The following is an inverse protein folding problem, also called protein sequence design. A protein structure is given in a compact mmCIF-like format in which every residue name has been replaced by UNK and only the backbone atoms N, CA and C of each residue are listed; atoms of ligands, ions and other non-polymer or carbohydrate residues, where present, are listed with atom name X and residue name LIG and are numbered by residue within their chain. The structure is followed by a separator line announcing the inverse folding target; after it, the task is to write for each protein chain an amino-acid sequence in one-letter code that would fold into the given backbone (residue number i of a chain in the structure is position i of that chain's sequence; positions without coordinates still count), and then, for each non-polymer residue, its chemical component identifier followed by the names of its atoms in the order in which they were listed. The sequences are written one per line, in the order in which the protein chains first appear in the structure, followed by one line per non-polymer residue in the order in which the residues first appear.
data_IF_507574565616
#
_entry.id   IF_507574565616
#
_cell.length_a   1.000
_cell.length_b   1.000
_cell.length_c   1.000
_cell.angle_alpha   90.00
_cell.angle_beta   90.00
_cell.angle_gamma   90.00
#
_symmetry.space_group_name_H-M   'P 1'
#
loop_
_entity.id
_entity.type
_entity.pdbx_description
1 polymer ?
#
# COMPACT_ATOMS: atom_id res chain seq x y z
N UNK A 1 40.98 -6.53 -22.89
CA UNK A 1 41.31 -6.58 -21.67
C UNK A 1 40.47 -5.45 -21.26
N UNK A 2 40.88 -3.72 -21.27
CA UNK A 2 39.88 -3.13 -20.75
C UNK A 2 39.10 -2.67 -21.64
N UNK A 3 38.00 -3.53 -22.68
CA UNK A 3 36.57 -3.69 -22.99
C UNK A 3 36.11 -4.23 -22.01
N UNK A 4 36.83 -5.50 -21.30
CA UNK A 4 36.23 -6.25 -20.73
C UNK A 4 36.45 -6.00 -19.16
N UNK A 5 36.95 -5.39 -18.52
CA UNK A 5 36.75 -4.63 -17.39
C UNK A 5 36.16 -3.35 -17.86
N UNK A 6 35.53 -2.53 -18.37
CA UNK A 6 34.38 -1.35 -18.50
C UNK A 6 33.17 -2.18 -18.30
N UNK A 7 33.44 -3.49 -19.31
CA UNK A 7 31.88 -4.33 -18.94
C UNK A 7 31.03 -4.71 -17.61
N UNK A 8 32.30 -5.24 -16.85
CA UNK A 8 32.19 -5.50 -15.82
C UNK A 8 31.71 -4.24 -14.80
N UNK A 9 32.15 -3.32 -14.59
CA UNK A 9 31.96 -2.07 -13.42
C UNK A 9 30.43 -1.24 -14.57
N UNK A 10 29.85 -1.78 -15.36
CA UNK A 10 29.05 -1.08 -15.87
C UNK A 10 27.61 -2.26 -15.20
N UNK A 11 27.59 -3.86 -14.69
CA UNK A 11 26.95 -4.87 -14.24
C UNK A 11 26.91 -4.56 -12.38
N UNK A 12 27.84 -3.72 -11.83
CA UNK A 12 28.06 -3.97 -10.70
C UNK A 12 26.69 -2.40 -10.43
N UNK A 13 26.83 -1.34 -11.12
CA UNK A 13 25.99 -0.23 -10.89
C UNK A 13 24.63 -0.39 -11.33
N UNK A 14 24.04 -1.88 -11.68
CA UNK A 14 22.06 -1.95 -11.75
C UNK A 14 21.80 -3.05 -10.94
N UNK A 15 22.69 -3.05 -9.67
CA UNK A 15 21.98 -4.06 -8.82
C UNK A 15 20.73 -2.61 -7.96
N UNK A 16 19.32 -3.64 -8.54
CA UNK A 16 18.03 -3.26 -7.58
C UNK A 16 18.64 -2.91 -6.24
N UNK A 17 18.76 -2.10 -5.17
CA UNK A 17 18.43 -1.80 -4.04
C UNK A 17 17.61 -2.02 -3.62
N UNK A 18 17.03 -3.07 -3.24
CA UNK A 18 16.14 -3.42 -1.97
C UNK A 18 16.21 -2.63 -0.91
N UNK A 19 15.21 -1.94 -0.37
CA UNK A 19 14.47 -1.52 0.22
C UNK A 19 15.05 -2.73 1.65
N UNK A 20 15.91 -2.60 2.60
CA UNK A 20 16.08 -2.79 3.89
C UNK A 20 15.25 -1.99 5.05
N UNK A 21 14.36 -2.61 5.45
CA UNK A 21 13.45 -2.11 6.63
C UNK A 21 13.96 -2.95 8.51
N UNK A 22 14.42 -2.46 8.94
CA UNK A 22 14.91 -3.80 10.15
C UNK A 22 15.64 -4.89 10.39
N UNK A 23 16.52 -4.25 9.61
CA UNK A 23 17.35 -5.76 8.84
C UNK A 23 18.03 -6.45 10.09
N UNK A 24 18.19 -5.43 11.34
CA UNK A 24 19.31 -6.20 12.31
C UNK A 24 18.41 -5.82 13.71
N UNK A 25 16.99 -5.92 13.77
CA UNK A 25 15.79 -6.13 14.58
C UNK A 25 15.62 -7.07 14.89
N UNK A 26 15.85 -7.92 16.20
CA UNK A 26 15.32 -9.44 16.13
C UNK A 26 14.25 -9.75 16.76
N UNK A 27 13.52 -8.59 17.29
CA UNK A 27 12.18 -8.63 17.45
C UNK A 27 11.17 -8.34 16.32
N UNK A 28 11.69 -7.67 15.36
CA UNK A 28 10.37 -7.21 14.10
C UNK A 28 10.44 -8.88 13.28
N UNK A 29 9.76 -9.29 13.32
CA UNK A 29 9.05 -10.30 12.47
C UNK A 29 8.74 -9.58 10.81
N UNK A 30 9.24 -10.45 9.87
CA UNK A 30 8.59 -9.84 8.55
C UNK A 30 7.99 -10.47 7.86
N UNK A 31 6.70 -10.00 7.09
CA UNK A 31 5.84 -10.49 6.25
C UNK A 31 5.52 -10.49 5.04
N UNK A 32 6.18 -11.03 3.92
CA UNK A 32 5.86 -10.79 2.54
C UNK A 32 4.57 -11.19 2.04
N UNK A 33 3.65 -9.88 1.54
CA UNK A 33 2.78 -10.39 0.38
C UNK A 33 2.54 -9.01 -1.07
N UNK A 34 1.21 -8.83 -1.09
CA UNK A 34 1.17 -7.84 -2.02
C UNK A 34 1.90 -6.42 -1.64
N UNK A 35 1.84 -5.94 -0.49
CA UNK A 35 2.38 -4.95 0.40
C UNK A 35 3.17 -6.20 1.25
N UNK A 36 4.53 -5.76 1.99
CA UNK A 36 5.18 -6.29 2.88
C UNK A 36 4.80 -5.89 4.10
N UNK A 37 4.92 -5.95 5.10
CA UNK A 37 4.37 -5.85 6.34
C UNK A 37 5.27 -6.18 7.71
N UNK A 38 5.54 -5.94 8.68
CA UNK A 38 6.73 -5.66 10.03
C UNK A 38 5.81 -6.14 10.76
N UNK A 39 5.89 -7.02 12.30
CA UNK A 39 5.08 -6.93 13.42
C UNK A 39 6.68 -6.83 14.54
N UNK A 40 6.44 -5.37 15.32
CA UNK A 40 7.60 -5.64 16.15
C UNK A 40 7.02 -5.83 17.54
N UNK A 41 7.74 -7.17 18.02
CA UNK A 41 7.10 -7.76 19.38
C UNK A 41 7.18 -7.11 20.37
N UNK A 42 7.96 -5.93 20.36
CA UNK A 42 8.22 -5.18 21.71
C UNK A 42 7.54 -4.08 21.79
N UNK A 43 6.87 -3.76 20.79
CA UNK A 43 6.52 -2.37 20.68
C UNK A 43 4.70 -2.64 20.44
N UNK A 44 4.36 -4.01 20.15
CA UNK A 44 3.00 -4.25 19.29
C UNK A 44 2.46 -3.52 18.44
N UNK A 45 3.52 -2.60 17.38
CA UNK A 45 3.30 -2.37 16.19
C UNK A 45 3.43 -2.97 15.13
N UNK A 46 2.69 -2.85 14.43
CA UNK A 46 2.28 -3.18 13.07
C UNK A 46 2.53 -1.99 11.76
N UNK A 47 3.89 -2.26 11.02
CA UNK A 47 4.18 -1.57 10.02
C UNK A 47 4.13 -1.92 8.67
N UNK A 48 3.49 -1.11 7.88
CA UNK A 48 3.31 -0.98 6.20
C UNK A 48 4.38 -1.02 5.43
N UNK A 49 5.07 -1.47 4.25
CA UNK A 49 5.68 -1.06 3.39
C UNK A 49 5.62 -0.83 2.19
N UNK A 50 5.31 0.54 1.46
CA UNK A 50 4.40 1.06 0.52
C UNK A 50 5.30 0.96 -0.31
N UNK A 51 5.27 0.45 -1.51
CA UNK A 51 6.37 0.59 -2.45
C UNK A 51 5.98 0.75 -3.90
N UNK A 52 4.02 0.77 -4.00
CA UNK A 52 3.69 1.32 -5.19
C UNK A 52 2.60 2.21 -4.72
N UNK A 53 3.06 3.31 -4.84
CA UNK A 53 1.95 4.75 -4.94
C UNK A 53 1.44 5.28 -6.32
N UNK A 54 0.36 5.90 -5.88
CA UNK A 54 -0.72 5.91 -7.33
C UNK A 54 -1.29 4.98 -8.47
N UNK A 55 -0.75 4.01 -7.94
CA UNK A 55 -1.43 2.08 -8.56
C UNK A 55 -2.57 2.10 -7.67
N UNK A 56 -3.71 1.41 -8.43
CA UNK A 56 -4.89 1.14 -7.80
C UNK A 56 -4.91 -0.33 -7.70
N UNK A 57 -5.05 -0.95 -6.15
CA UNK A 57 -5.44 -2.26 -6.18
C UNK A 57 -6.66 -2.27 -5.43
N UNK A 58 -7.09 -3.69 -5.55
CA UNK A 58 -8.09 -4.62 -4.46
C UNK A 58 -8.28 -4.40 -2.99
N UNK A 59 -8.66 -3.69 -2.43
CA UNK A 59 -8.63 -3.95 -0.81
C UNK A 59 -10.14 -4.62 -0.25
N UNK A 60 -10.09 -5.53 0.29
CA UNK A 60 -10.86 -6.40 0.69
C UNK A 60 -10.78 -6.65 2.45
N UNK A 61 -11.83 -6.90 3.09
CA UNK A 61 -12.03 -7.21 4.18
C UNK A 61 -12.30 -8.53 4.00
N UNK A 62 -12.10 -9.41 5.19
CA UNK A 62 -12.81 -10.82 5.50
C UNK A 62 -12.68 -11.45 6.44
N UNK A 63 -13.53 -12.02 7.05
CA UNK A 63 -13.83 -12.27 8.87
C UNK A 63 -13.24 -14.05 9.04
N UNK A 64 -11.89 -14.06 9.43
CA UNK A 64 -11.21 -15.42 9.61
C UNK A 64 -11.92 -15.95 10.75
N UNK A 65 -12.81 -15.24 11.91
CA UNK A 65 -13.28 -15.63 12.88
C UNK A 65 -14.25 -14.57 13.47
N UNK A 66 -15.89 -15.09 14.35
CA UNK A 66 -16.41 -14.23 14.73
C UNK A 66 -17.88 -15.02 14.24
N UNK A 67 -18.33 -13.77 13.86
CA UNK A 67 -20.07 -14.04 13.80
C UNK A 67 -20.27 -14.63 12.31
N UNK A 68 -20.62 -15.83 12.17
CA UNK A 68 -20.81 -16.36 11.21
C UNK A 68 -22.30 -16.24 10.88
N UNK A 69 -22.74 -14.87 10.22
CA UNK A 69 -24.59 -15.11 10.01
C UNK A 69 -25.04 -14.58 8.29
N UNK A 70 -24.98 -15.35 7.77
CA UNK A 70 -25.88 -15.51 6.49
C UNK A 70 -26.63 -14.51 6.16
N UNK A 71 -27.94 -14.40 7.55
CA UNK A 71 -28.70 -13.05 6.99
C UNK A 71 -28.18 -11.86 7.27
N UNK A 72 -27.21 -11.56 7.70
CA UNK A 72 -26.62 -10.36 7.36
C UNK A 72 -25.22 -10.09 6.57
N UNK A 73 -24.68 -10.89 5.93
CA UNK A 73 -23.81 -11.35 5.15
C UNK A 73 -22.61 -11.28 6.19
N UNK A 74 -22.69 -11.68 7.34
CA UNK A 74 -21.12 -11.49 7.87
C UNK A 74 -20.81 -13.14 8.14
N UNK A 75 -20.84 -13.68 6.72
CA UNK A 75 -20.06 -15.05 6.82
C UNK A 75 -18.64 -15.65 7.11
N UNK A 76 -18.06 -16.59 7.79
CA UNK A 76 -17.00 -16.82 7.54
C UNK A 76 -16.04 -17.18 6.68
N UNK A 77 -15.25 -16.75 6.51
CA UNK A 77 -14.50 -16.86 5.35
C UNK A 77 -15.06 -16.16 3.77
N UNK A 78 -16.23 -15.35 4.22
CA UNK A 78 -16.60 -15.33 2.94
C UNK A 78 -16.03 -13.23 2.73
N UNK A 79 -15.71 -13.12 1.12
CA UNK A 79 -15.09 -11.51 1.18
C UNK A 79 -16.23 -10.74 2.02
N UNK A 80 -15.64 -9.65 2.52
CA UNK A 80 -16.74 -8.33 2.45
C UNK A 80 -16.67 -7.32 1.78
N UNK A 81 -16.33 -6.00 2.23
CA UNK A 81 -16.17 -4.82 1.42
C UNK A 81 -15.15 -4.97 0.42
N UNK A 82 -15.83 -4.97 -0.64
CA UNK A 82 -14.21 -4.72 -1.66
C UNK A 82 -14.25 -3.21 -2.38
N UNK A 83 -13.30 -2.83 -1.97
CA UNK A 83 -13.05 -1.15 -2.34
C UNK A 83 -11.25 -1.23 -3.49
N UNK A 84 -11.62 -0.23 -4.45
CA UNK A 84 -10.43 -0.31 -5.11
C UNK A 84 -9.65 1.09 -4.84
N UNK A 85 -8.31 0.81 -4.03
CA UNK A 85 -7.87 1.76 -3.42
C UNK A 85 -6.51 2.23 -4.00
N UNK A 86 -6.36 3.20 -3.53
CA UNK A 86 -4.60 3.60 -4.13
C UNK A 86 -4.35 4.66 -3.35
N UNK A 87 -3.08 4.23 -2.83
CA UNK A 87 -1.85 5.36 -1.81
C UNK A 87 -1.83 6.29 -2.67
N UNK A 88 -1.84 7.61 -2.02
CA UNK A 88 -1.36 8.99 -2.72
C UNK A 88 -0.27 9.81 -1.17
N UNK A 89 0.74 10.08 -1.57
CA UNK A 89 1.53 10.72 -0.82
C UNK A 89 1.46 12.45 -1.16
N UNK A 90 0.72 12.71 0.44
CA UNK A 90 0.12 14.08 1.27
C UNK A 90 1.55 14.50 2.05
N UNK A 91 2.37 15.33 1.60
CA UNK A 91 3.25 15.64 2.68
C UNK A 91 4.19 14.73 3.39
N UNK A 92 3.99 14.62 4.50
CA UNK A 92 4.32 13.54 5.25
C UNK A 92 3.55 12.45 5.52
N UNK A 93 2.30 12.50 5.53
CA UNK A 93 1.40 11.41 4.97
C UNK A 93 1.60 10.47 3.79
N UNK A 94 0.62 9.27 3.87
CA UNK A 94 0.30 8.23 2.87
C UNK A 94 -1.33 8.45 3.12
N UNK A 95 -1.90 8.28 2.02
CA UNK A 95 -3.18 8.40 2.36
C UNK A 95 -3.83 7.06 1.81
N UNK A 96 -5.00 6.30 2.03
CA UNK A 96 -5.45 5.36 1.10
C UNK A 96 -6.72 6.03 0.62
N UNK A 97 -6.59 6.40 -0.43
CA UNK A 97 -7.83 7.13 -1.29
C UNK A 97 -8.57 5.92 -2.06
N UNK A 98 -9.90 5.72 -2.34
CA UNK A 98 -11.16 5.17 -2.86
C UNK A 98 -11.25 6.26 -3.31
N UNK A 99 -10.82 5.94 -5.11
CA UNK A 99 -11.76 6.68 -6.25
C UNK A 99 -12.65 6.37 -6.40
N UNK A 100 -13.84 7.49 -6.62
CA UNK A 100 -15.28 7.29 -6.99
C UNK A 100 -15.20 6.88 -8.32
N UNK A 101 -15.41 5.62 -8.55
CA UNK A 101 -15.83 4.47 -9.70
C UNK A 101 -17.17 4.95 -10.30
N UNK A 102 -18.12 5.53 -9.70
CA UNK A 102 -19.53 5.33 -10.11
C UNK A 102 -19.26 7.01 -11.23
N UNK A 103 -18.29 7.63 -11.38
CA UNK A 103 -18.49 8.67 -12.64
C UNK A 103 -17.11 8.65 -13.13
N UNK A 104 -16.95 8.09 -14.64
CA UNK A 104 -16.00 7.89 -15.23
C UNK A 104 -16.13 8.55 -16.29
N UNK A 105 -14.72 9.38 -17.35
CA UNK A 105 -14.95 9.88 -18.71
C UNK A 105 -14.59 9.04 -19.40
N UNK A 106 -15.22 8.09 -20.21
CA UNK A 106 -14.44 6.90 -21.32
C UNK A 106 -14.46 7.41 -22.53
N UNK A 107 -13.56 8.69 -22.89
CA UNK A 107 -12.89 9.77 -23.82
C UNK A 107 -11.45 9.37 -23.90
N UNK A 108 -10.86 9.91 -24.86
CA UNK A 108 -9.70 9.86 -25.23
C UNK A 108 -9.03 11.54 -24.47
N UNK A 109 -10.08 12.71 -24.38
CA UNK A 109 -9.76 13.57 -24.23
C UNK A 109 -8.79 13.86 -23.09
N UNK A 110 -8.32 14.41 -22.19
CA UNK A 110 -7.58 14.41 -21.32
C UNK A 110 -8.18 15.43 -20.17
N UNK A 111 -8.56 16.63 -20.61
CA UNK A 111 -9.50 17.85 -20.35
C UNK A 111 -10.50 17.28 -19.26
N UNK A 112 -11.74 16.80 -20.44
CA UNK A 112 -12.63 15.84 -20.06
C UNK A 112 -12.72 14.69 -18.43
N UNK A 113 -11.96 13.87 -18.58
CA UNK A 113 -10.74 12.85 -18.09
C UNK A 113 -10.90 14.00 -16.62
N UNK A 114 -10.12 14.87 -16.47
CA UNK A 114 -9.89 15.61 -15.43
C UNK A 114 -10.86 16.33 -14.68
N UNK A 115 -11.55 17.00 -15.48
CA UNK A 115 -13.18 17.98 -15.29
C UNK A 115 -13.86 16.78 -14.51
N UNK A 116 -14.02 15.45 -15.30
CA UNK A 116 -14.63 14.20 -14.27
C UNK A 116 -14.29 13.95 -12.91
N UNK A 117 -13.15 13.70 -12.97
CA UNK A 117 -12.43 13.22 -11.77
C UNK A 117 -12.52 14.51 -10.41
N UNK A 118 -12.30 15.99 -11.25
CA UNK A 118 -12.35 16.96 -10.28
C UNK A 118 -13.78 16.78 -9.94
N UNK A 119 -15.20 16.76 -10.32
CA UNK A 119 -16.35 17.19 -10.63
C UNK A 119 -17.30 16.23 -9.11
N UNK A 120 -16.13 15.22 -8.90
CA UNK A 120 -16.88 13.99 -7.93
C UNK A 120 -15.88 13.77 -7.03
N UNK A 121 -16.43 13.89 -5.83
CA UNK A 121 -15.28 13.64 -4.70
C UNK A 121 -14.90 12.42 -4.81
N UNK A 122 -13.90 11.77 -3.88
CA UNK A 122 -13.20 10.95 -3.50
C UNK A 122 -13.10 10.27 -1.87
N UNK A 123 -12.99 9.60 -1.27
CA UNK A 123 -13.16 9.18 -0.27
C UNK A 123 -11.28 8.91 0.49
N UNK A 124 -10.98 9.28 1.39
CA UNK A 124 -10.12 9.31 2.31
C UNK A 124 -10.25 8.06 3.01
N UNK A 125 -9.79 6.77 2.98
CA UNK A 125 -10.17 5.85 3.99
C UNK A 125 -9.26 6.45 5.28
N UNK A 126 -7.90 6.47 5.33
CA UNK A 126 -6.51 6.52 6.06
C UNK A 126 -6.04 7.36 5.79
N UNK A 127 -5.34 8.06 6.59
CA UNK A 127 -4.10 8.85 6.70
C UNK A 127 -2.96 8.51 7.44
N UNK A 128 -1.64 7.90 6.95
CA UNK A 128 -0.86 7.04 7.24
C UNK A 128 0.72 7.99 7.85
N UNK A 129 1.21 7.95 9.07
CA UNK A 129 2.00 8.90 9.15
C UNK A 129 3.77 8.30 8.10
N UNK A 130 4.28 8.67 7.67
CA UNK A 130 5.32 8.62 7.18
C UNK A 130 6.48 8.47 7.91
N UNK A 131 7.25 6.83 8.34
CA UNK A 131 8.23 7.26 9.70
C UNK A 131 9.05 6.61 9.02
N UNK A 132 9.63 6.14 8.11
CA UNK A 132 10.46 6.54 7.26
C UNK A 132 10.71 5.96 5.65
N UNK A 133 11.64 6.55 4.70
CA UNK A 133 12.05 6.24 2.99
C UNK A 133 13.03 5.99 2.99
N UNK A 134 13.05 4.97 2.15
CA UNK A 134 14.02 4.20 1.54
C UNK A 134 13.93 3.97 -0.35
N UNK A 135 14.94 4.54 -0.86
CA UNK A 135 14.69 4.33 -2.59
C UNK A 135 13.35 4.47 -3.15
N UNK A 136 12.34 5.28 -2.10
CA UNK A 136 10.95 5.23 -2.92
C UNK A 136 9.86 4.51 -2.08
N UNK A 137 10.52 3.94 -1.31
CA UNK A 137 9.52 3.14 -0.71
C UNK A 137 9.62 3.77 0.91
N UNK A 138 8.19 3.71 1.37
CA UNK A 138 7.70 4.33 2.56
C UNK A 138 7.56 3.28 3.42
N UNK A 139 7.85 3.24 4.68
CA UNK A 139 7.34 2.80 6.17
C UNK A 139 6.33 3.35 6.78
N UNK A 140 5.35 2.94 7.17
CA UNK A 140 4.13 4.11 7.67
C UNK A 140 3.82 2.69 8.77
N UNK A 141 3.53 3.74 10.26
CA UNK A 141 2.61 2.41 11.00
C UNK A 141 1.66 2.46 10.77
N UNK A 142 1.06 1.18 10.63
CA UNK A 142 -0.82 0.82 9.99
C UNK A 142 -1.50 -0.14 11.24
N UNK A 143 -0.78 0.13 12.29
CA UNK A 143 -1.54 -0.59 13.95
C UNK A 143 -2.39 0.45 14.21
N UNK A 144 -3.13 1.37 14.36
CA UNK A 144 -4.34 1.92 14.16
C UNK A 144 -5.40 1.64 13.08
N UNK A 145 -4.92 1.49 12.10
CA UNK A 145 -5.28 1.18 11.08
C UNK A 145 -6.30 -0.30 10.71
N UNK A 146 -5.10 -1.44 11.57
CA UNK A 146 -5.79 -2.74 11.28
C UNK A 146 -6.78 -2.65 12.58
N UNK A 147 -6.72 -1.63 13.50
CA UNK A 147 -7.45 -2.27 14.89
C UNK A 147 -8.68 -1.49 14.76
N UNK A 148 -8.91 -0.66 13.71
CA UNK A 148 -10.28 -0.18 13.46
C UNK A 148 -11.05 -1.27 12.78
N UNK A 149 -12.64 -1.57 12.97
CA UNK A 149 -13.66 -1.95 12.91
C UNK A 149 -14.82 -1.02 11.58
#
# INVERSE_FOLDING_TARGET
MKKLLTLSFLIVCLQPAFSQFFKDKPSVKTYKGYYNFYYDNDTDKIFLEVDKINQEFLFVSALSQGIGSNDIGLDRGQLGNEKVVKFIKAGKKLLLIQPNLNYRALTSNADEKNSVSEAFAKSVLYGFVITETNNGHYLVDATDFFMQD
#
